data_IF_989857184446
#
_entry.id   IF_989857184446
#
_cell.length_a   1.000
_cell.length_b   1.000
_cell.length_c   1.000
_cell.angle_alpha   90.00
_cell.angle_beta   90.00
_cell.angle_gamma   90.00
#
_symmetry.space_group_name_H-M   'P 1'
#
loop_
_entity.id
_entity.type
_entity.pdbx_description
1 polymer ?
#
# COMPACT_ATOMS: atom_id res chain seq x y z
N UNK A 1 -7.64 -3.51 29.84
CA UNK A 1 -7.94 -2.99 28.35
C UNK A 1 -7.12 -3.67 27.27
N UNK A 2 -7.81 -4.44 26.06
CA UNK A 2 -7.55 -5.24 24.95
C UNK A 2 -6.31 -3.76 24.03
N UNK A 3 -5.43 -4.18 24.03
CA UNK A 3 -4.03 -2.97 22.90
C UNK A 3 -4.76 -2.77 22.02
N UNK A 4 -4.21 -2.06 21.37
CA UNK A 4 -5.79 -1.69 19.90
C UNK A 4 -4.88 -1.49 18.90
N UNK A 5 -4.21 -2.37 17.70
CA UNK A 5 -3.57 -1.46 16.81
C UNK A 5 -4.49 -1.38 15.74
N UNK A 6 -4.46 -0.25 15.03
CA UNK A 6 -5.24 0.32 14.12
C UNK A 6 -3.92 0.72 12.71
N UNK A 7 -4.59 0.34 11.84
CA UNK A 7 -3.83 0.26 10.33
C UNK A 7 -4.34 0.58 9.38
N UNK A 8 -3.70 1.76 9.18
CA UNK A 8 -4.55 2.67 7.55
C UNK A 8 -3.61 2.61 6.59
N UNK A 9 -4.66 2.50 5.25
CA UNK A 9 -4.61 2.74 4.07
C UNK A 9 -4.02 4.36 4.15
N UNK A 10 -3.02 4.85 3.19
CA UNK A 10 -3.16 6.01 3.17
C UNK A 10 -3.95 7.23 2.18
N UNK A 11 -3.82 6.56 0.75
CA UNK A 11 -4.03 7.33 -0.57
C UNK A 11 -5.63 7.19 -0.79
N UNK A 12 -6.52 8.41 -0.49
CA UNK A 12 -7.97 8.54 -0.65
C UNK A 12 -8.50 7.52 1.04
N UNK A 13 -7.31 7.35 2.23
CA UNK A 13 -7.94 7.29 3.08
C UNK A 13 -7.42 7.82 4.13
N UNK A 14 -6.08 8.29 4.77
CA UNK A 14 -5.39 9.11 5.79
C UNK A 14 -5.09 10.29 4.63
N UNK A 15 -4.28 10.29 3.64
CA UNK A 15 -3.78 11.38 3.21
C UNK A 15 -5.23 12.39 2.11
N UNK A 16 -5.35 13.42 2.20
CA UNK A 16 -5.88 14.78 1.48
C UNK A 16 -5.58 14.50 0.06
N UNK A 17 -6.45 15.68 -1.09
CA UNK A 17 -5.94 15.33 -2.24
C UNK A 17 -4.55 15.99 -2.33
N UNK A 18 -4.16 16.85 -2.05
CA UNK A 18 -3.05 17.81 -1.44
C UNK A 18 -1.68 16.43 -0.37
N UNK A 19 -2.00 14.95 -1.09
CA UNK A 19 -1.45 14.44 0.28
C UNK A 19 -0.56 14.62 1.38
N UNK A 20 -1.46 15.38 2.22
CA UNK A 20 -1.36 15.88 3.73
C UNK A 20 -1.99 14.69 4.72
N UNK A 21 -1.66 15.08 5.97
CA UNK A 21 -2.53 15.18 6.81
C UNK A 21 -3.41 15.52 7.55
N UNK A 22 -4.82 15.69 7.80
CA UNK A 22 -5.46 16.47 8.06
C UNK A 22 -5.09 16.60 9.51
N UNK A 23 -5.29 18.02 10.33
CA UNK A 23 -4.64 18.49 11.43
C UNK A 23 -5.94 17.87 12.40
N UNK A 24 -7.02 17.27 12.51
CA UNK A 24 -7.80 16.72 13.01
C UNK A 24 -7.55 14.99 13.16
N UNK A 25 -7.41 14.44 12.19
CA UNK A 25 -6.56 13.15 11.97
C UNK A 25 -5.65 13.11 12.45
N UNK A 26 -4.67 13.77 12.46
CA UNK A 26 -3.14 14.03 13.17
C UNK A 26 -3.60 14.08 14.87
N UNK A 27 -4.24 14.89 15.67
CA UNK A 27 -4.54 15.31 16.63
C UNK A 27 -4.86 13.66 17.11
N UNK A 28 -6.24 13.69 16.64
CA UNK A 28 -6.54 11.87 17.28
C UNK A 28 -5.98 10.89 17.07
N UNK A 29 -4.63 10.89 16.24
CA UNK A 29 -4.08 9.79 15.99
C UNK A 29 -2.87 9.69 17.06
N UNK A 30 -2.33 10.80 17.12
CA UNK A 30 -1.74 11.15 18.92
C UNK A 30 -2.43 10.98 19.85
N UNK A 31 -3.34 11.08 19.82
CA UNK A 31 -4.37 10.96 21.15
C UNK A 31 -4.22 9.67 21.36
N UNK A 32 -4.62 9.09 20.24
CA UNK A 32 -4.57 7.44 20.70
C UNK A 32 -3.75 6.69 21.15
N UNK A 33 -2.49 7.10 20.63
CA UNK A 33 -1.09 6.53 21.04
C UNK A 33 -0.47 6.92 22.57
N UNK A 34 -0.91 7.90 22.71
CA UNK A 34 -0.63 8.46 24.04
C UNK A 34 -1.47 7.74 25.15
N UNK A 35 -2.50 7.06 24.59
CA UNK A 35 -3.78 6.33 25.22
C UNK A 35 -3.58 4.70 25.24
N UNK A 36 -2.21 4.53 24.52
CA UNK A 36 -1.62 3.00 24.40
C UNK A 36 -1.80 2.06 23.14
N UNK A 37 -2.64 3.10 22.65
CA UNK A 37 -2.97 2.63 20.66
C UNK A 37 -1.92 2.29 20.33
N UNK A 38 -1.38 1.43 19.25
CA UNK A 38 -0.75 0.99 18.22
C UNK A 38 -1.02 1.84 16.90
N UNK A 39 -0.54 2.50 16.74
CA UNK A 39 -0.91 3.28 14.57
C UNK A 39 0.19 3.06 13.88
N UNK A 40 -0.22 2.08 12.49
CA UNK A 40 0.48 2.02 11.60
C UNK A 40 -0.02 2.01 10.13
N UNK A 41 0.95 1.86 8.88
CA UNK A 41 0.18 2.05 8.08
C UNK A 41 0.34 0.99 6.92
N UNK A 42 -0.33 0.77 6.18
CA UNK A 42 -0.41 -0.06 5.51
C UNK A 42 -0.74 -0.07 4.11
N UNK A 43 0.44 0.33 2.90
CA UNK A 43 0.34 1.14 1.24
C UNK A 43 1.03 0.37 0.74
N UNK A 44 0.83 1.12 -0.91
CA UNK A 44 1.61 0.38 -1.76
C UNK A 44 3.39 1.39 -1.84
N UNK A 45 3.17 2.14 -0.95
CA UNK A 45 4.19 3.42 -1.34
C UNK A 45 5.59 2.60 -0.50
N UNK A 46 6.51 3.40 -0.93
CA UNK A 46 8.34 3.13 -0.43
C UNK A 46 8.42 3.36 0.87
N UNK A 47 9.18 3.00 1.57
CA UNK A 47 10.00 3.59 3.04
C UNK A 47 10.07 4.95 2.53
N UNK A 48 11.22 5.82 1.44
CA UNK A 48 11.18 6.70 1.61
C UNK A 48 9.99 8.12 0.91
N UNK A 49 8.90 7.45 0.22
CA UNK A 49 7.55 8.24 0.20
C UNK A 49 7.07 8.33 1.94
N UNK A 50 7.13 7.22 2.27
CA UNK A 50 6.21 7.29 3.68
C UNK A 50 6.85 7.88 4.88
N UNK A 51 8.17 8.46 4.72
CA UNK A 51 9.08 8.98 5.64
C UNK A 51 8.92 10.48 6.36
N UNK A 52 8.62 11.02 5.57
CA UNK A 52 7.83 12.31 6.01
C UNK A 52 6.45 12.05 6.83
N UNK A 53 5.74 11.08 6.72
CA UNK A 53 3.88 11.12 7.50
C UNK A 53 4.80 9.94 8.61
N UNK A 54 5.73 9.16 8.48
CA UNK A 54 6.46 8.22 9.81
C UNK A 54 6.61 9.41 10.95
N UNK A 55 7.97 10.32 10.84
CA UNK A 55 7.93 11.39 11.58
C UNK A 55 7.17 12.24 11.99
N UNK A 56 6.15 12.88 11.39
CA UNK A 56 4.93 13.46 11.54
C UNK A 56 3.46 13.08 12.91
N UNK A 57 3.85 11.72 12.52
CA UNK A 57 2.86 10.83 13.22
C UNK A 57 3.56 10.04 14.48
N UNK A 58 4.58 10.17 14.20
CA UNK A 58 5.46 9.73 15.93
C UNK A 58 5.69 8.06 15.69
N UNK A 59 5.47 7.06 14.70
CA UNK A 59 4.96 5.77 14.45
C UNK A 59 6.30 5.31 14.41
N UNK A 60 6.04 4.53 15.21
CA UNK A 60 7.30 3.75 15.90
C UNK A 60 6.89 1.79 15.69
N UNK A 61 5.69 1.31 15.24
CA UNK A 61 5.54 -0.12 14.86
C UNK A 61 5.80 -0.33 13.18
N UNK A 62 5.97 -1.26 13.04
CA UNK A 62 6.11 -1.57 11.73
C UNK A 62 5.00 -1.29 10.84
N UNK A 63 5.60 -1.14 9.53
CA UNK A 63 4.88 -0.67 8.13
C UNK A 63 4.76 -1.81 7.67
N UNK A 64 3.57 -1.60 7.14
CA UNK A 64 3.38 -2.77 5.55
C UNK A 64 3.53 -1.95 4.56
N UNK A 65 4.82 -2.27 3.78
CA UNK A 65 4.95 -1.33 2.38
C UNK A 65 4.45 -2.23 0.82
N UNK A 66 4.63 -1.39 -0.16
CA UNK A 66 4.50 -2.08 -1.37
C UNK A 66 3.80 -3.44 -1.54
N UNK A 67 2.36 -2.80 -0.79
CA UNK A 67 1.10 -3.61 -0.83
C UNK A 67 1.41 -4.72 0.06
N UNK A 68 2.08 -5.50 1.11
CA UNK A 68 2.39 -6.17 1.80
C UNK A 68 3.39 -7.08 1.02
N UNK A 69 4.07 -6.79 0.39
CA UNK A 69 5.51 -7.43 -0.27
C UNK A 69 7.24 -6.95 0.79
N UNK A 70 6.74 -6.20 1.97
CA UNK A 70 7.52 -5.56 2.92
C UNK A 70 7.25 -5.43 4.11
N UNK A 71 7.63 -6.04 5.37
CA UNK A 71 6.85 -5.36 6.56
C UNK A 71 8.82 -4.33 6.69
N UNK A 72 8.49 -3.04 7.26
CA UNK A 72 9.57 -2.38 7.76
C UNK A 72 9.23 -1.55 8.89
N UNK A 73 10.58 -1.97 10.13
CA UNK A 73 10.29 -1.18 11.37
C UNK A 73 11.05 -0.04 10.92
N UNK A 74 10.57 1.13 11.48
CA UNK A 74 11.33 2.42 11.43
C UNK A 74 11.74 3.28 12.57
N UNK A 75 11.41 2.25 13.41
CA UNK A 75 12.39 2.34 15.64
C UNK A 75 13.73 1.94 15.11
N UNK A 76 14.05 0.83 14.61
CA UNK A 76 15.22 0.34 13.80
C UNK A 76 15.62 0.40 12.92
N UNK A 77 14.99 1.11 12.25
CA UNK A 77 15.17 1.05 10.60
C UNK A 77 16.30 -0.48 9.89
N UNK A 78 14.92 -1.10 10.05
CA UNK A 78 14.73 -2.39 9.46
C UNK A 78 14.00 -3.05 8.38
N UNK A 79 14.20 -3.88 7.67
CA UNK A 79 13.03 -4.98 7.02
C UNK A 79 13.52 -6.11 7.80
N UNK A 80 11.77 -6.10 8.03
CA UNK A 80 11.44 -7.71 8.83
C UNK A 80 11.62 -8.80 8.24
N UNK A 81 10.67 -8.47 7.40
CA UNK A 81 9.99 -9.29 6.27
C UNK A 81 9.82 -8.71 4.98
N UNK A 82 10.25 -9.40 3.87
CA UNK A 82 10.66 -9.29 2.36
C UNK A 82 10.50 -10.30 1.82
N UNK A 83 9.43 -10.37 0.32
CA UNK A 83 9.17 -10.79 -0.71
C UNK A 83 9.80 -10.54 -1.86
N UNK A 84 9.33 -11.28 -2.37
CA UNK A 84 10.41 -11.20 -4.16
C UNK A 84 9.60 -11.58 -4.91
N UNK A 85 9.22 -10.77 -6.43
CA UNK A 85 9.04 -11.39 -7.45
C UNK A 85 9.86 -12.09 -7.90
N UNK A 86 9.85 -13.19 -8.43
CA UNK A 86 10.76 -13.73 -9.78
C UNK A 86 9.95 -13.70 -10.89
N UNK A 87 10.41 -12.03 -11.39
CA UNK A 87 9.77 -12.09 -12.96
C UNK A 87 11.25 -12.53 -14.11
N UNK A 88 10.66 -13.15 -15.17
CA UNK A 88 11.69 -13.63 -16.21
C UNK A 88 11.79 -12.48 -16.87
N UNK A 89 13.04 -11.89 -17.34
CA UNK A 89 13.28 -10.88 -18.44
C UNK A 89 12.15 -10.99 -19.63
N UNK A 90 11.93 -12.65 -20.35
CA UNK A 90 11.12 -12.25 -21.39
C UNK A 90 9.89 -11.63 -21.25
N UNK A 91 9.41 -11.93 -20.09
CA UNK A 91 7.85 -11.82 -19.30
C UNK A 91 8.27 -10.66 -19.22
N UNK A 92 8.96 -9.34 -18.91
CA UNK A 92 9.49 -8.24 -18.61
C UNK A 92 9.56 -7.17 -20.16
N UNK A 93 9.72 -8.43 -21.32
CA UNK A 93 9.96 -7.48 -22.19
C UNK A 93 8.46 -7.35 -23.10
N UNK A 94 7.56 -8.48 -23.02
CA UNK A 94 6.24 -8.89 -23.43
C UNK A 94 5.17 -7.59 -22.76
N UNK A 95 5.39 -7.51 -21.31
CA UNK A 95 4.73 -6.91 -20.61
C UNK A 95 5.16 -4.97 -20.90
N UNK A 96 6.37 -4.80 -21.17
CA UNK A 96 6.59 -3.38 -21.73
C UNK A 96 6.22 -3.05 -23.38
N UNK A 97 6.41 -4.02 -24.21
CA UNK A 97 6.23 -4.28 -25.65
C UNK A 97 4.49 -3.70 -25.70
N UNK A 98 3.69 -4.57 -24.81
CA UNK A 98 2.22 -4.81 -24.51
C UNK A 98 1.76 -3.25 -23.94
N UNK A 99 2.66 -2.57 -23.21
CA UNK A 99 2.19 -1.52 -22.21
C UNK A 99 2.42 -0.04 -23.65
N UNK A 100 3.86 -0.16 -24.74
CA UNK A 100 4.04 1.11 -25.38
C UNK A 100 3.96 2.58 -24.91
N UNK A 101 3.36 3.19 -25.47
CA UNK A 101 3.31 4.53 -24.63
C UNK A 101 1.88 5.02 -23.73
N UNK A 102 0.65 3.82 -23.74
CA UNK A 102 -0.26 3.76 -23.36
C UNK A 102 0.07 3.37 -21.91
N UNK A 103 0.87 2.86 -21.54
CA UNK A 103 1.29 2.72 -20.04
C UNK A 103 2.94 2.90 -19.71
N UNK A 104 3.43 3.38 -18.04
CA UNK A 104 4.38 3.29 -17.66
C UNK A 104 4.26 2.43 -16.84
N UNK A 105 5.48 1.38 -17.16
CA UNK A 105 6.19 0.05 -16.52
C UNK A 105 7.54 0.34 -15.76
N UNK A 106 7.09 0.02 -14.67
CA UNK A 106 8.27 0.69 -13.22
C UNK A 106 8.38 -0.95 -12.41
N UNK A 107 9.96 -1.06 -12.37
CA UNK A 107 10.39 -2.50 -11.36
C UNK A 107 10.75 -1.29 -10.10
N UNK A 108 10.39 -2.27 -9.17
CA UNK A 108 10.90 -1.81 -7.56
C UNK A 108 12.64 -2.60 -6.91
N UNK A 109 13.17 -1.96 -7.15
CA UNK A 109 14.46 -3.04 -6.65
C UNK A 109 15.51 -2.60 -6.01
N UNK A 110 15.78 -3.53 -4.36
CA UNK A 110 16.38 -2.70 -3.20
C UNK A 110 16.14 -1.37 -3.37
N UNK A 111 14.51 -0.62 -2.70
CA UNK A 111 14.45 0.44 -2.24
C UNK A 111 14.36 1.73 -3.78
N UNK A 112 15.19 1.41 -4.64
CA UNK A 112 15.34 2.02 -5.62
C UNK A 112 13.97 1.65 -6.63
N UNK A 113 13.72 2.90 -8.09
CA UNK A 113 12.36 2.94 -8.53
C UNK A 113 13.55 2.86 -10.33
N UNK A 114 12.71 2.12 -11.07
CA UNK A 114 13.36 2.21 -12.45
C UNK A 114 11.92 1.85 -13.30
N UNK A 115 12.23 2.35 -14.43
CA UNK A 115 11.21 2.43 -15.40
C UNK A 115 11.93 2.00 -17.03
N UNK A 116 10.89 1.10 -17.65
CA UNK A 116 10.91 1.23 -19.12
C UNK A 116 11.18 2.25 -19.74
N UNK A 117 10.21 3.14 -19.98
CA UNK A 117 10.24 4.14 -20.81
C UNK A 117 9.73 5.59 -20.19
N UNK A 118 10.31 6.28 -20.78
CA UNK A 118 9.58 7.83 -20.18
C UNK A 118 8.48 8.39 -20.84
N UNK A 119 7.75 8.73 -20.24
CA UNK A 119 6.19 8.74 -20.53
C UNK A 119 4.92 9.98 -19.68
N UNK A 120 4.77 10.39 -19.85
CA UNK A 120 3.49 11.51 -19.10
C UNK A 120 2.59 10.76 -18.25
N UNK A 121 2.70 9.23 -17.98
CA UNK A 121 2.23 8.76 -17.00
C UNK A 121 3.45 8.39 -15.73
N UNK A 122 4.57 8.03 -16.09
CA UNK A 122 5.84 7.89 -15.31
C UNK A 122 5.41 9.06 -14.53
N UNK A 123 5.78 10.75 -15.26
CA UNK A 123 6.04 11.84 -14.72
C UNK A 123 4.68 12.09 -14.00
N UNK A 124 3.54 11.75 -13.82
CA UNK A 124 2.36 11.63 -13.25
C UNK A 124 2.38 10.99 -11.45
N UNK A 125 3.28 9.93 -11.90
CA UNK A 125 3.29 8.72 -10.54
C UNK A 125 4.23 9.45 -10.02
N UNK A 126 5.21 9.75 -10.37
CA UNK A 126 6.71 10.17 -9.55
C UNK A 126 5.86 11.75 -9.19
N UNK A 127 5.59 12.79 -9.64
CA UNK A 127 4.92 13.72 -9.17
C UNK A 127 3.80 13.11 -7.73
N UNK A 128 3.25 12.29 -7.86
CA UNK A 128 2.46 11.78 -7.37
C UNK A 128 2.82 11.36 -5.73
N UNK A 129 3.51 9.97 -6.21
CA UNK A 129 4.26 9.52 -5.06
C UNK A 129 5.76 10.18 -4.56
N UNK A 130 6.08 11.41 -5.11
CA UNK A 130 7.02 12.02 -4.57
C UNK A 130 8.54 10.96 -4.95
N UNK A 131 8.49 10.38 -6.40
CA UNK A 131 9.96 9.27 -6.16
C UNK A 131 10.18 9.86 -7.74
N UNK A 132 11.53 9.57 -7.46
CA UNK A 132 12.22 9.60 -8.74
C UNK A 132 12.83 7.95 -9.23
N UNK A 133 12.54 7.92 -10.44
CA UNK A 133 12.85 6.28 -10.83
C UNK A 133 14.00 6.85 -12.33
N UNK A 134 14.96 5.72 -12.49
CA UNK A 134 15.94 5.70 -13.03
C UNK A 134 15.38 4.65 -14.38
N UNK A 135 15.95 4.94 -15.32
CA UNK A 135 15.85 4.30 -16.77
C UNK A 135 16.42 2.38 -16.26
N UNK A 136 15.57 1.43 -16.20
CA UNK A 136 15.95 0.43 -16.62
C UNK A 136 17.39 0.03 -17.54
N UNK A 137 17.52 0.39 -18.94
CA UNK A 137 18.58 0.74 -19.61
C UNK A 137 20.22 0.86 -18.70
N UNK A 138 19.98 1.46 -17.57
CA UNK A 138 20.86 1.76 -16.89
C UNK A 138 21.39 1.04 -16.06
N UNK A 139 20.76 0.01 -15.67
CA UNK A 139 21.09 -1.33 -15.09
C UNK A 139 21.98 -2.47 -15.64
N UNK A 140 23.34 -2.47 -14.98
CA UNK A 140 24.24 -3.24 -15.50
C UNK A 140 24.11 -4.74 -15.35
N UNK A 141 23.03 -5.62 -14.41
CA UNK A 141 22.16 -7.05 -15.26
C UNK A 141 20.88 -6.29 -14.82
N UNK A 142 19.79 -7.31 -14.95
CA UNK A 142 18.28 -7.34 -14.89
C UNK A 142 18.05 -7.00 -13.01
N UNK A 143 17.23 -6.21 -13.00
CA UNK A 143 16.74 -6.17 -11.22
C UNK A 143 16.50 -7.26 -10.43
N UNK A 144 17.03 -7.79 -9.63
CA UNK A 144 17.31 -8.85 -8.73
C UNK A 144 17.76 -9.11 -7.47
N UNK A 145 16.70 -9.39 -6.45
CA UNK A 145 15.53 -9.45 -6.06
C UNK A 145 14.78 -7.97 -6.46
N UNK A 146 13.15 -8.76 -7.33
CA UNK A 146 12.48 -7.52 -7.80
C UNK A 146 11.28 -7.58 -6.27
N UNK A 147 10.88 -6.29 -5.95
CA UNK A 147 10.11 -5.82 -4.31
C UNK A 147 8.38 -6.09 -5.70
N UNK A 148 8.57 -5.13 -6.69
CA UNK A 148 7.21 -5.34 -7.37
C UNK A 148 6.95 -4.95 -8.46
N UNK A 149 6.55 -4.99 -9.42
CA UNK A 149 6.41 -3.97 -10.53
C UNK A 149 5.04 -3.20 -10.33
N UNK A 150 5.14 -2.18 -11.01
CA UNK A 150 3.45 -1.37 -11.10
C UNK A 150 3.44 -0.67 -12.72
N UNK A 151 2.35 -0.73 -13.25
CA UNK A 151 2.07 -0.62 -14.43
C UNK A 151 0.83 0.57 -14.42
N UNK A 152 0.86 1.81 -14.63
CA UNK A 152 0.14 2.90 -14.15
C UNK A 152 -0.38 3.23 -15.61
N UNK A 153 -1.56 2.99 -16.44
CA UNK A 153 -2.13 2.37 -17.70
C UNK A 153 -2.64 4.01 -18.17
N UNK A 154 -2.93 4.09 -18.95
CA UNK A 154 -3.62 5.34 -19.90
C UNK A 154 -5.02 5.35 -19.16
N UNK A 155 -5.88 3.47 -19.66
CA UNK A 155 -7.15 3.52 -19.52
C UNK A 155 -7.46 2.14 -18.66
N UNK A 156 -8.59 1.93 -18.18
CA UNK A 156 -8.98 0.41 -17.75
C UNK A 156 -8.42 -0.93 -18.54
N UNK A 157 -9.17 -0.16 -19.49
CA UNK A 157 -8.79 -1.55 -20.63
C UNK A 157 -7.37 -1.70 -21.19
N UNK A 158 -6.24 -0.80 -20.71
CA UNK A 158 -4.62 -0.98 -20.93
C UNK A 158 -5.03 -2.01 -19.72
N UNK A 159 -4.81 -1.95 -18.76
CA UNK A 159 -4.52 -2.36 -17.19
C UNK A 159 -5.05 -3.63 -17.41
N UNK A 160 -6.00 -3.85 -17.87
CA UNK A 160 -6.64 -5.54 -17.98
C UNK A 160 -6.18 -6.22 -19.11
N UNK A 161 -5.32 -5.63 -19.81
CA UNK A 161 -4.81 -6.13 -21.23
C UNK A 161 -3.82 -6.77 -21.18
N UNK A 162 -3.00 -5.60 -19.98
CA UNK A 162 -1.47 -6.19 -19.12
C UNK A 162 -1.95 -7.46 -17.86
N UNK A 163 -2.97 -7.11 -17.50
CA UNK A 163 -3.38 -8.24 -16.35
C UNK A 163 -3.43 -9.60 -17.10
N UNK A 164 -4.24 -9.67 -18.14
CA UNK A 164 -4.63 -11.09 -18.76
C UNK A 164 -2.96 -11.33 -19.69
N UNK A 165 -2.30 -10.49 -19.87
CA UNK A 165 -0.99 -11.32 -20.51
C UNK A 165 0.10 -12.41 -18.80
N UNK A 166 -0.02 -11.18 -17.90
CA UNK A 166 0.47 -11.82 -16.66
C UNK A 166 -0.17 -12.87 -16.00
N UNK A 167 -1.79 -13.00 -16.13
CA UNK A 167 -2.38 -14.05 -15.66
C UNK A 167 -2.08 -15.48 -16.48
N UNK A 168 -1.79 -14.87 -18.00
CA UNK A 168 -1.31 -16.13 -19.05
C UNK A 168 -0.02 -16.44 -19.05
N UNK A 169 0.88 -15.77 -18.36
CA UNK A 169 2.00 -16.48 -18.39
C UNK A 169 2.38 -17.30 -17.19
N UNK A 170 1.33 -17.68 -16.35
CA UNK A 170 1.50 -18.36 -14.93
C UNK A 170 2.73 -17.95 -14.25
N UNK A 171 3.15 -16.48 -14.04
CA UNK A 171 3.91 -16.42 -12.74
C UNK A 171 3.20 -16.57 -11.76
N UNK A 172 3.56 -16.87 -10.52
CA UNK A 172 2.82 -17.18 -9.63
C UNK A 172 3.18 -15.31 -8.50
N UNK A 173 2.36 -14.78 -8.96
CA UNK A 173 1.88 -13.69 -8.43
C UNK A 173 0.88 -13.10 -7.89
N UNK A 174 0.48 -12.35 -7.21
CA UNK A 174 -0.67 -11.82 -6.48
C UNK A 174 -0.88 -10.11 -7.89
N UNK A 175 -1.81 -10.05 -8.51
CA UNK A 175 -2.41 -9.09 -8.78
C UNK A 175 -3.70 -8.43 -8.80
N UNK A 176 -3.31 -6.73 -8.19
CA UNK A 176 -3.91 -5.35 -7.27
C UNK A 176 -3.68 -4.59 -7.99
N UNK A 177 -5.22 -3.86 -7.73
CA UNK A 177 -5.41 -2.53 -8.67
C UNK A 177 -5.28 -1.81 -7.03
N UNK A 178 -4.16 -0.71 -6.52
CA UNK A 178 -4.37 0.28 -6.12
C UNK A 178 -5.47 1.82 -6.15
N UNK A 179 -5.72 1.68 -7.90
CA UNK A 179 -6.60 2.82 -8.21
C UNK A 179 -6.63 1.82 -9.62
N UNK A 180 -8.14 2.35 -10.03
CA UNK A 180 -8.43 2.28 -11.30
C UNK A 180 -7.72 1.76 -12.45
N UNK A 181 -6.45 2.61 -12.82
CA UNK A 181 -5.56 2.19 -14.13
C UNK A 181 -4.21 2.09 -13.53
N UNK A 182 -3.79 1.85 -12.34
CA UNK A 182 -2.93 1.31 -11.30
C UNK A 182 -2.79 -0.27 -11.12
N UNK A 183 -2.03 -1.14 -11.73
CA UNK A 183 -2.27 -2.66 -11.77
C UNK A 183 -0.92 -2.58 -11.13
N UNK A 184 -0.61 -3.62 -9.89
CA UNK A 184 0.45 -3.87 -9.40
C UNK A 184 0.46 -4.99 -9.41
N UNK A 185 2.05 -5.82 -9.86
CA UNK A 185 2.26 -7.20 -9.97
C UNK A 185 3.32 -7.58 -8.59
N UNK A 186 2.56 -8.47 -7.48
CA UNK A 186 2.87 -8.48 -6.10
C UNK A 186 3.49 -9.57 -6.09
N UNK A 187 4.78 -9.96 -5.26
CA UNK A 187 5.27 -11.34 -5.16
C UNK A 187 4.34 -12.28 -4.68
N UNK A 188 4.29 -13.72 -4.96
CA UNK A 188 3.16 -15.05 -4.38
C UNK A 188 2.99 -14.58 -2.98
N UNK A 189 1.71 -14.56 -2.57
CA UNK A 189 1.37 -14.23 -0.95
C UNK A 189 1.67 -12.84 -0.45
N UNK A 190 2.05 -11.87 -1.29
CA UNK A 190 1.99 -10.82 -0.77
C UNK A 190 0.57 -9.90 -0.88
N UNK A 191 0.18 -9.43 0.63
CA UNK A 191 -1.09 -8.69 0.57
C UNK A 191 -0.85 -7.65 1.98
N UNK A 192 -1.47 -6.85 1.72
CA UNK A 192 -1.68 -5.81 3.00
C UNK A 192 -1.85 -6.84 4.31
N UNK A 193 -3.01 -8.31 4.10
CA UNK A 193 -3.91 -8.98 5.45
C UNK A 193 -2.73 -9.78 5.18
N UNK A 194 -1.93 -10.57 4.63
CA UNK A 194 -0.87 -11.42 5.00
C UNK A 194 0.23 -10.38 5.60
N UNK A 195 0.92 -9.67 5.39
CA UNK A 195 1.79 -8.47 5.79
C UNK A 195 0.96 -8.20 7.52
N UNK A 196 -0.21 -7.93 7.80
CA UNK A 196 -0.91 -7.62 8.60
C UNK A 196 -0.62 -8.97 10.13
N UNK A 197 -0.68 -10.27 9.34
CA UNK A 197 -0.87 -11.72 10.03
C UNK A 197 0.89 -11.57 10.49
N UNK A 198 1.81 -11.02 10.03
CA UNK A 198 3.16 -11.07 10.23
C UNK A 198 3.35 -9.85 10.95
N UNK A 199 2.60 -9.11 11.10
CA UNK A 199 3.29 -7.66 11.92
C UNK A 199 2.42 -7.98 13.03
N UNK A 200 1.60 -8.54 13.38
CA UNK A 200 1.01 -8.96 14.74
C UNK A 200 1.81 -10.20 14.86
N UNK A 201 2.32 -11.37 14.67
CA UNK A 201 3.38 -12.18 15.00
C UNK A 201 4.69 -11.26 15.54
N UNK A 202 5.37 -10.50 14.36
CA UNK A 202 6.38 -9.47 15.06
C UNK A 202 6.62 -8.80 16.17
N UNK A 203 4.91 -8.12 15.98
CA UNK A 203 4.40 -7.56 17.91
C UNK A 203 4.61 -8.57 19.01
N UNK A 204 4.08 -9.64 18.97
CA UNK A 204 4.12 -10.35 19.81
C UNK A 204 2.99 -9.90 21.32
N UNK A 205 2.20 -9.08 21.10
CA UNK A 205 1.29 -8.57 22.01
C UNK A 205 0.14 -9.46 22.06
N UNK A 206 0.04 -10.38 23.55
CA UNK A 206 -1.69 -10.87 23.54
C UNK A 206 -2.66 -9.88 23.92
N UNK A 207 -3.29 -10.33 23.16
CA UNK A 207 -5.07 -9.69 23.35
C UNK A 207 -5.08 -8.39 22.62
N UNK A 208 -3.95 -8.30 21.29
CA UNK A 208 -3.94 -7.62 20.57
C UNK A 208 -5.44 -7.76 19.89
N UNK A 209 -6.24 -6.63 19.90
CA UNK A 209 -7.14 -6.18 18.52
C UNK A 209 -6.60 -5.29 17.67
N UNK A 210 -7.02 -5.81 16.30
CA UNK A 210 -6.80 -5.07 15.26
C UNK A 210 -7.74 -4.64 14.49
N UNK A 211 -8.04 -3.45 14.08
CA UNK A 211 -8.29 -2.54 13.05
C UNK A 211 -7.92 -2.20 12.12
N UNK A 212 -8.50 -2.80 10.87
CA UNK A 212 -7.89 -1.88 9.58
C UNK A 212 -9.10 -1.11 8.57
N UNK A 213 -8.18 0.25 7.86
CA UNK A 213 -8.85 1.04 7.50
C UNK A 213 -8.59 1.09 6.30
N UNK A 214 -9.39 1.44 4.85
CA UNK A 214 -9.21 1.49 3.48
C UNK A 214 -9.98 1.61 2.47
N UNK A 215 -9.75 1.83 1.40
CA UNK A 215 -10.75 2.44 0.34
C UNK A 215 -10.84 1.60 -1.12
N UNK A 216 -9.60 0.95 -1.22
CA UNK A 216 -9.85 0.44 -2.71
C UNK A 216 -9.53 -0.92 -2.72
N UNK A 217 -9.31 -2.11 -3.63
CA UNK A 217 -9.29 -3.31 -3.82
C UNK A 217 -8.07 -3.92 -3.26
N UNK A 218 -6.72 -3.48 -3.21
CA UNK A 218 -5.33 -3.52 -2.61
C UNK A 218 -5.65 -4.11 -0.95
N UNK A 219 -7.05 -3.36 -0.25
CA UNK A 219 -7.10 -2.99 1.27
C UNK A 219 -8.57 -4.65 1.53
N UNK A 220 -8.78 -4.63 0.48
CA UNK A 220 -9.88 -5.84 0.82
C UNK A 220 -9.71 -7.11 1.86
N UNK A 221 -7.72 -7.67 1.69
CA UNK A 221 -7.31 -8.37 2.57
C UNK A 221 -7.40 -7.85 3.86
N UNK A 222 -6.82 -6.65 4.00
CA UNK A 222 -6.36 -6.03 5.49
C UNK A 222 -7.78 -6.19 6.22
N UNK A 223 -8.99 -5.77 5.29
CA UNK A 223 -10.26 -5.76 6.33
C UNK A 223 -10.68 -6.63 6.46
N UNK A 224 -10.57 -7.89 5.87
CA UNK A 224 -11.14 -9.37 6.21
C UNK A 224 -10.01 -9.70 6.79
N UNK A 225 -8.92 -9.18 7.07
CA UNK A 225 -7.94 -10.24 8.17
C UNK A 225 -7.41 -9.75 9.47
N UNK A 226 -8.21 -8.34 9.89
CA UNK A 226 -8.39 -7.50 10.79
C UNK A 226 -9.96 -8.11 11.69
N UNK A 227 -9.48 -7.53 13.10
CA UNK A 227 -10.91 -8.10 14.11
C UNK A 227 -12.62 -6.99 13.77
N UNK A 228 -11.88 -6.00 13.28
CA UNK A 228 -12.90 -4.94 12.77
C UNK A 228 -12.51 -4.30 11.47
N UNK A 229 -12.59 -4.22 10.31
CA UNK A 229 -12.79 -3.74 9.18
C UNK A 229 -13.19 -2.40 8.79
N UNK A 230 -12.81 -1.58 8.48
CA UNK A 230 -13.82 -0.19 8.29
C UNK A 230 -13.46 0.41 6.53
N UNK A 231 -14.42 0.56 5.99
CA UNK A 231 -14.47 1.05 4.63
C UNK A 231 -14.33 2.60 5.03
N UNK A 232 -14.20 3.40 4.00
CA UNK A 232 -13.77 4.97 3.98
C UNK A 232 -15.20 5.08 3.27
N UNK A 233 -16.32 6.40 2.95
CA UNK A 233 -17.09 6.88 2.02
C UNK A 233 -17.18 7.18 0.94
N UNK A 234 -16.05 7.59 0.27
CA UNK A 234 -15.47 7.07 -0.78
C UNK A 234 -14.73 5.90 -1.10
N UNK A 235 -15.01 4.69 -0.74
CA UNK A 235 -13.85 3.45 -1.22
C UNK A 235 -15.21 2.76 -2.10
N UNK A 236 -14.36 1.94 -2.58
CA UNK A 236 -14.94 1.52 -3.78
C UNK A 236 -15.44 -0.08 -3.23
N UNK A 237 -17.22 -0.12 -4.08
CA UNK A 237 -18.34 -0.63 -3.75
C UNK A 237 -17.74 -1.95 -3.55
N UNK A 238 -16.53 -2.79 -3.87
CA UNK A 238 -16.82 -4.22 -3.45
C UNK A 238 -15.51 -4.15 -1.90
N UNK A 239 -15.04 -3.47 -1.60
CA UNK A 239 -14.62 -2.99 -0.29
C UNK A 239 -15.68 -2.47 1.09
N UNK A 240 -16.64 -1.95 0.51
CA UNK A 240 -17.94 -1.51 1.48
C UNK A 240 -18.45 -2.77 1.38
N UNK A 241 -18.83 -3.80 0.28
CA UNK A 241 -19.37 -4.81 1.24
C UNK A 241 -18.98 -6.23 1.54
N UNK A 242 -17.35 -5.79 1.80
CA UNK A 242 -16.82 -6.46 2.89
C UNK A 242 -16.33 -6.51 4.10
N UNK A 243 -16.33 -4.88 4.27
CA UNK A 243 -16.20 -4.22 5.26
C UNK A 243 -17.42 -4.08 6.69
N UNK A 244 -16.55 -4.28 7.76
CA UNK A 244 -17.62 -4.60 9.17
C UNK A 244 -18.17 -3.40 9.37
N UNK A 245 -17.64 -2.13 9.30
CA UNK A 245 -18.10 -0.86 9.63
C UNK A 245 -17.77 -0.13 8.64
N UNK A 246 -18.33 1.52 8.11
CA UNK A 246 -18.35 2.55 7.30
C UNK A 246 -18.34 3.31 8.03
N UNK A 247 -17.19 4.35 7.85
CA UNK A 247 -16.32 5.80 8.46
C UNK A 247 -17.37 6.68 7.19
N UNK A 248 -16.55 7.96 7.80
CA UNK A 248 -17.23 9.09 6.87
C UNK A 248 -16.34 9.12 5.59
N UNK A 249 -16.39 10.17 4.71
CA UNK A 249 -15.40 10.76 3.74
C UNK A 249 -14.01 10.81 4.18
N UNK A 250 -13.09 10.10 3.22
CA UNK A 250 -11.26 10.46 3.44
C UNK A 250 -11.29 12.11 4.06
N UNK A 251 -11.88 13.12 3.55
CA UNK A 251 -11.67 14.65 3.49
C UNK A 251 -12.64 15.05 4.56
N UNK A 252 -13.18 13.91 5.66
CA UNK A 252 -14.34 14.49 6.88
C UNK A 252 -13.11 14.03 7.73
N UNK A 253 -12.04 13.48 7.68
CA UNK A 253 -11.34 12.96 8.67
C UNK A 253 -11.87 11.63 8.92
N UNK A 254 -11.79 10.80 8.31
CA UNK A 254 -12.17 9.57 8.96
C UNK A 254 -11.39 8.47 10.08
N UNK A 255 -9.89 8.79 10.04
CA UNK A 255 -9.62 8.90 10.94
C UNK A 255 -9.85 9.02 12.60
N UNK A 256 -10.24 10.26 12.51
CA UNK A 256 -10.85 11.21 13.79
C UNK A 256 -11.99 10.59 13.86
N UNK A 257 -12.55 10.35 12.92
CA UNK A 257 -14.30 10.22 13.03
C UNK A 257 -13.86 8.73 13.70
N UNK A 258 -13.52 7.33 13.50
CA UNK A 258 -12.97 6.34 14.10
C UNK A 258 -12.14 5.79 15.27
N UNK A 259 -11.68 7.03 15.52
CA UNK A 259 -10.92 7.30 16.61
C UNK A 259 -12.02 7.41 18.20
N UNK A 260 -12.45 8.63 17.71
CA UNK A 260 -13.41 9.14 18.69
C UNK A 260 -14.46 8.01 19.13
N UNK A 261 -15.19 7.09 17.94
CA UNK A 261 -16.08 6.04 18.03
C UNK A 261 -15.76 5.04 19.14
N UNK A 262 -14.02 4.68 19.19
CA UNK A 262 -13.57 4.28 19.94
C UNK A 262 -13.09 4.19 21.83
N UNK A 263 -13.19 5.41 21.72
CA UNK A 263 -13.23 5.90 22.84
C UNK A 263 -14.85 6.27 23.72
N UNK A 264 -15.88 6.62 22.59
CA UNK A 264 -16.89 6.82 23.01
C UNK A 264 -17.34 5.62 23.87
N UNK A 265 -16.77 4.29 22.82
CA UNK A 265 -17.73 2.60 23.51
C UNK A 265 -16.95 2.10 24.75
N UNK A 266 -16.23 3.05 25.41
CA UNK A 266 -15.40 2.55 26.21
C UNK A 266 -15.63 3.18 27.72
#
# INVERSE_FOLDING_TARGET
MHRILLVSDMDGTLLDREQRISAENAEAIRRFQAQGGLFTLATGRTEAAVAPYVRELGIRVPLILYNGARLYCPAEDKVLEEKYLELDPSLWGEIVDLAGADAAVLVYHCGSVFSANRNSWLDAHERKDGVASQSISELAEWPCPITKVLIVAATPQKALQLEELVHSSGLPCELVYSEETYLEILPFKASKGEALQELIRHLGVEGLRTIGIGNHLNDISLIQQADLGYAVDNAHPKLKEVADAHTVHYEEHALADIIHRLFDSN
#
